data_IF_119326749614
#
_entry.id   IF_119326749614
#
_cell.length_a   1.000
_cell.length_b   1.000
_cell.length_c   1.000
_cell.angle_alpha   90.00
_cell.angle_beta   90.00
_cell.angle_gamma   90.00
#
_symmetry.space_group_name_H-M   'P 1'
#
loop_
_entity.id
_entity.type
_entity.pdbx_description
1 polymer ?
#
# COMPACT_ATOMS: atom_id res chain seq x y z
N UNK A 1 -25.55 39.54 -12.71
CA UNK A 1 -25.52 39.47 -11.55
C UNK A 1 -24.02 38.80 -10.70
N UNK A 2 -23.91 39.74 -9.78
CA UNK A 2 -22.68 39.47 -9.32
C UNK A 2 -22.76 38.39 -8.58
N UNK A 3 -21.42 37.52 -8.94
CA UNK A 3 -21.03 35.95 -7.86
C UNK A 3 -20.59 37.25 -6.33
N UNK A 4 -22.19 37.37 -5.17
CA UNK A 4 -21.51 37.58 -3.95
C UNK A 4 -20.28 37.39 -3.63
N UNK A 5 -19.16 38.45 -3.13
CA UNK A 5 -18.18 38.34 -2.99
C UNK A 5 -18.00 37.42 -1.43
N UNK A 6 -18.12 36.67 -1.57
CA UNK A 6 -18.57 35.60 -0.17
C UNK A 6 -17.15 35.42 -0.28
N UNK A 7 -16.53 35.88 1.18
CA UNK A 7 -15.74 35.38 2.27
C UNK A 7 -15.21 34.20 2.37
N UNK A 8 -14.06 33.66 2.03
CA UNK A 8 -13.40 31.87 2.60
C UNK A 8 -12.30 32.20 3.46
N UNK A 9 -12.69 30.94 4.05
CA UNK A 9 -10.80 30.86 4.94
C UNK A 9 -10.13 29.75 4.51
N UNK A 10 -9.30 29.66 5.30
CA UNK A 10 -8.55 28.13 4.89
C UNK A 10 -9.21 26.83 5.11
N UNK A 11 -10.04 26.97 6.00
CA UNK A 11 -10.56 25.34 5.55
C UNK A 11 -11.27 25.40 4.64
N UNK A 12 -12.42 26.56 3.94
CA UNK A 12 -12.85 26.16 2.76
C UNK A 12 -12.09 26.00 1.56
N UNK A 13 -10.88 26.30 1.76
CA UNK A 13 -9.53 26.60 0.54
C UNK A 13 -9.39 24.93 0.81
N UNK A 14 -8.91 24.54 1.80
CA UNK A 14 -8.48 23.21 2.13
C UNK A 14 -9.38 22.06 1.24
N UNK A 15 -11.09 22.01 1.93
CA UNK A 15 -11.68 21.21 1.60
C UNK A 15 -12.26 20.87 0.12
N UNK A 16 -12.10 22.27 -0.87
CA UNK A 16 -12.47 22.70 -2.14
C UNK A 16 -11.15 22.08 -3.27
N UNK A 17 -10.12 22.22 -2.32
CA UNK A 17 -9.05 21.21 -2.74
C UNK A 17 -9.15 20.21 -3.20
N UNK A 18 -9.08 19.29 -1.79
CA UNK A 18 -9.63 18.07 -1.42
C UNK A 18 -10.76 17.13 -2.41
N UNK A 19 -11.74 18.73 -2.84
CA UNK A 19 -12.85 17.85 -3.66
C UNK A 19 -12.24 17.62 -5.27
N UNK A 20 -11.47 18.76 -5.57
CA UNK A 20 -10.76 18.51 -6.52
C UNK A 20 -10.30 17.05 -6.42
N UNK A 21 -9.06 16.77 -5.64
CA UNK A 21 -8.52 15.50 -5.12
C UNK A 21 -9.56 13.98 -5.43
N UNK A 22 -10.70 14.42 -5.21
CA UNK A 22 -11.50 13.01 -5.26
C UNK A 22 -11.80 12.65 -3.93
N UNK A 23 -11.25 13.36 -3.06
CA UNK A 23 -11.14 12.61 -1.13
C UNK A 23 -12.73 12.26 -1.01
N UNK A 24 -12.86 11.27 -0.05
CA UNK A 24 -14.24 11.14 0.32
C UNK A 24 -14.12 10.91 2.12
N UNK A 25 -12.79 10.48 2.34
CA UNK A 25 -12.69 10.47 3.77
C UNK A 25 -11.66 10.82 4.25
N UNK A 26 -11.61 11.52 5.86
CA UNK A 26 -10.63 12.03 6.06
C UNK A 26 -10.49 11.16 7.98
N UNK A 27 -9.74 10.52 8.14
CA UNK A 27 -9.79 9.77 9.18
C UNK A 27 -8.93 10.73 10.35
N UNK A 28 -9.57 10.68 11.77
CA UNK A 28 -8.64 11.57 12.62
C UNK A 28 -9.17 11.99 13.74
N UNK A 29 -9.02 12.59 14.70
CA UNK A 29 -9.14 13.52 16.09
C UNK A 29 -9.97 14.83 15.78
N UNK A 30 -11.01 15.36 15.98
CA UNK A 30 -11.09 16.79 16.04
C UNK A 30 -10.67 17.48 17.02
N UNK A 31 -9.71 18.71 17.00
CA UNK A 31 -8.74 19.89 17.57
C UNK A 31 -9.37 21.32 17.41
N UNK A 32 -8.89 22.04 18.96
CA UNK A 32 -9.57 23.47 17.76
C UNK A 32 -9.19 24.09 16.72
N UNK A 33 -8.04 23.93 16.13
CA UNK A 33 -7.41 24.42 15.21
C UNK A 33 -8.20 23.56 13.83
N UNK A 34 -8.72 23.11 14.15
CA UNK A 34 -9.68 21.93 12.68
C UNK A 34 -11.05 23.01 12.60
N UNK A 35 -11.52 23.29 13.45
CA UNK A 35 -13.39 23.45 13.80
C UNK A 35 -13.26 24.57 12.26
N UNK A 36 -12.34 25.57 11.45
CA UNK A 36 -12.28 25.88 10.09
C UNK A 36 -12.71 24.66 9.20
N UNK A 37 -12.19 23.75 8.95
CA UNK A 37 -12.17 22.87 8.40
C UNK A 37 -13.50 21.67 8.19
N UNK A 38 -13.67 21.55 9.67
CA UNK A 38 -15.52 20.95 9.94
C UNK A 38 -16.45 21.64 9.51
N UNK A 39 -16.38 22.87 9.81
CA UNK A 39 -17.26 23.81 9.15
C UNK A 39 -17.32 24.02 7.74
N UNK A 40 -16.17 23.94 6.96
CA UNK A 40 -15.84 24.07 5.63
C UNK A 40 -16.48 22.47 4.96
N UNK A 41 -16.28 21.78 5.86
CA UNK A 41 -17.14 20.06 5.29
C UNK A 41 -18.49 20.09 5.18
N UNK A 42 -19.12 20.88 6.23
CA UNK A 42 -20.13 20.92 6.54
C UNK A 42 -21.17 21.91 5.54
N UNK A 43 -20.22 23.37 5.04
CA UNK A 43 -20.88 23.92 3.41
C UNK A 43 -20.14 23.87 2.13
N UNK A 44 -19.48 22.86 2.14
CA UNK A 44 -19.24 22.50 0.66
C UNK A 44 -18.90 21.54 0.81
N UNK A 45 -18.48 19.91 1.78
CA UNK A 45 -18.07 18.55 1.29
C UNK A 45 -18.73 17.94 1.63
N UNK A 46 -20.23 18.22 2.61
CA UNK A 46 -20.78 16.36 2.24
C UNK A 46 -21.98 16.61 1.48
N UNK A 47 -22.41 17.00 0.80
CA UNK A 47 -23.19 17.08 -0.27
C UNK A 47 -22.34 16.38 -1.81
N UNK A 48 -21.24 16.44 -1.19
CA UNK A 48 -20.13 15.95 -2.28
C UNK A 48 -19.56 14.74 -1.49
N UNK A 49 -19.71 14.19 -0.82
CA UNK A 49 -19.88 13.07 -0.10
C UNK A 49 -18.25 13.03 0.50
N UNK A 50 -17.65 13.83 1.19
CA UNK A 50 -16.59 14.10 1.70
C UNK A 50 -17.16 13.86 3.42
N UNK A 51 -16.49 13.24 4.35
CA UNK A 51 -16.86 12.75 5.38
C UNK A 51 -15.83 12.59 6.62
N UNK A 52 -15.53 13.19 7.67
CA UNK A 52 -15.20 12.93 8.95
C UNK A 52 -15.07 11.42 9.58
N UNK A 53 -13.65 10.67 9.39
CA UNK A 53 -13.99 9.26 10.46
C UNK A 53 -13.57 9.43 11.65
N UNK A 54 -14.69 9.18 12.95
CA UNK A 54 -13.76 9.78 14.04
C UNK A 54 -13.43 8.63 14.96
N UNK A 55 -11.94 8.97 15.57
CA UNK A 55 -11.68 7.46 16.49
C UNK A 55 -11.29 7.94 17.80
N UNK A 56 -10.67 6.87 18.08
CA UNK A 56 -10.51 7.22 20.05
C UNK A 56 -8.73 7.45 20.44
N UNK A 57 -8.43 7.10 19.48
CA UNK A 57 -6.31 7.64 19.45
C UNK A 57 -6.09 8.10 17.30
N UNK A 58 -5.32 8.54 17.72
CA UNK A 58 -4.65 8.89 16.24
C UNK A 58 -3.78 7.65 15.58
N UNK A 59 -3.54 7.46 16.53
CA UNK A 59 -2.39 6.27 15.64
C UNK A 59 -3.07 5.32 15.01
N UNK A 60 -5.00 4.52 15.43
CA UNK A 60 -5.84 3.84 14.76
C UNK A 60 -6.79 4.97 13.66
N UNK A 61 -6.68 6.32 13.65
CA UNK A 61 -7.08 6.74 12.43
C UNK A 61 -5.96 6.68 11.46
N UNK A 62 -4.67 6.49 12.00
CA UNK A 62 -3.18 6.72 10.77
C UNK A 62 -3.50 5.32 10.06
N UNK A 63 -4.15 4.77 10.72
CA UNK A 63 -3.92 2.64 10.30
C UNK A 63 -5.12 2.87 9.45
N UNK A 64 -6.36 3.26 9.94
CA UNK A 64 -7.35 3.49 8.97
C UNK A 64 -7.68 3.99 7.37
N UNK A 65 -6.64 5.34 7.89
CA UNK A 65 -6.13 6.01 6.79
C UNK A 65 -5.03 4.99 5.53
N UNK A 66 -4.24 4.32 6.31
CA UNK A 66 -3.21 3.43 5.47
C UNK A 66 -4.13 2.20 4.84
N UNK A 67 -5.15 2.09 5.41
CA UNK A 67 -5.71 0.71 4.89
C UNK A 67 -6.61 1.39 3.68
N UNK A 68 -7.54 2.14 3.76
CA UNK A 68 -8.03 2.86 2.90
C UNK A 68 -7.15 3.02 1.54
N UNK A 69 -5.78 3.26 1.91
CA UNK A 69 -5.14 3.85 1.00
C UNK A 69 -4.32 2.46 0.13
N UNK A 70 -4.09 1.26 0.70
CA UNK A 70 -3.76 -0.24 0.40
C UNK A 70 -5.26 -0.39 -0.54
N UNK A 71 -6.21 0.04 -0.11
CA UNK A 71 -7.41 -1.20 -1.27
C UNK A 71 -8.09 -0.16 -2.14
N UNK A 72 -8.20 1.32 -1.55
CA UNK A 72 -8.73 2.13 -3.04
C UNK A 72 -7.30 2.50 -4.07
N UNK A 73 -6.00 2.08 -3.81
CA UNK A 73 -5.07 2.73 -4.17
C UNK A 73 -4.87 4.32 -4.56
N UNK A 74 -5.66 4.93 -3.40
CA UNK A 74 -5.69 6.37 -3.87
C UNK A 74 -5.21 6.71 -2.22
N UNK A 75 -4.54 8.22 -2.01
CA UNK A 75 -4.02 8.71 -1.05
C UNK A 75 -4.89 7.77 0.16
N UNK A 76 -4.50 8.09 1.45
CA UNK A 76 -5.37 7.62 2.84
C UNK A 76 -4.79 9.00 3.23
N UNK A 77 -5.97 9.65 3.86
CA UNK A 77 -5.81 11.39 4.88
C UNK A 77 -6.34 10.94 6.62
N UNK A 78 -5.30 10.87 6.85
CA UNK A 78 -5.44 11.08 8.38
C UNK A 78 -4.84 12.53 9.05
N UNK A 79 -5.47 12.84 10.23
CA UNK A 79 -5.19 14.45 10.92
C UNK A 79 -5.23 14.33 12.37
N UNK A 80 -4.76 15.17 12.98
CA UNK A 80 -4.45 14.91 14.15
C UNK A 80 -4.09 16.80 14.83
N UNK A 81 -4.45 16.95 15.52
CA UNK A 81 -4.42 18.80 16.35
C UNK A 81 -3.37 18.72 16.52
N UNK A 82 -2.65 19.47 16.83
CA UNK A 82 -1.31 20.25 17.17
C UNK A 82 -0.73 19.65 18.23
N UNK A 83 0.47 19.61 18.32
CA UNK A 83 1.05 18.79 19.38
C UNK A 83 0.52 17.33 19.65
N UNK A 84 -0.11 17.10 20.89
CA UNK A 84 -0.10 15.73 21.06
C UNK A 84 -0.88 14.59 20.25
N UNK A 85 -1.95 15.26 19.07
CA UNK A 85 -2.67 14.98 18.08
C UNK A 85 -1.62 14.90 16.85
N UNK A 86 -0.52 15.84 16.51
CA UNK A 86 0.59 15.15 15.52
C UNK A 86 1.52 13.98 16.27
N UNK A 87 1.88 14.39 17.38
CA UNK A 87 2.78 13.09 18.17
C UNK A 87 2.38 11.77 18.12
N UNK A 88 0.60 11.82 18.45
CA UNK A 88 -0.12 10.38 18.19
C UNK A 88 -0.37 9.39 17.01
N UNK A 89 -0.26 10.57 15.58
CA UNK A 89 0.25 9.57 14.31
C UNK A 89 1.23 9.15 14.05
N UNK A 90 2.29 10.12 14.83
CA UNK A 90 3.73 9.23 13.86
C UNK A 90 4.07 7.51 14.30
N UNK A 91 3.23 6.73 14.71
CA UNK A 91 3.73 5.07 14.73
C UNK A 91 2.68 5.14 13.38
N UNK A 92 1.39 5.37 13.10
CA UNK A 92 1.13 4.93 12.25
C UNK A 92 1.61 5.41 10.23
N UNK A 93 2.03 6.74 10.72
CA UNK A 93 2.76 7.65 9.79
C UNK A 93 3.68 6.58 9.02
N UNK A 94 5.15 6.06 9.83
CA UNK A 94 5.58 5.16 10.36
C UNK A 94 5.66 4.31 9.43
N UNK A 95 4.86 3.27 10.23
CA UNK A 95 4.11 1.70 9.25
C UNK A 95 3.68 2.13 7.86
N UNK A 96 3.17 3.28 7.31
CA UNK A 96 2.65 3.68 6.23
C UNK A 96 3.87 4.03 5.05
N UNK A 97 5.23 4.40 5.68
CA UNK A 97 6.24 4.45 6.02
C UNK A 97 6.97 3.56 4.85
N UNK A 98 7.52 2.07 5.91
CA UNK A 98 7.60 1.08 6.22
C UNK A 98 7.09 0.48 4.68
N UNK A 99 6.02 0.44 4.27
CA UNK A 99 5.10 -0.30 3.76
C UNK A 99 5.12 0.49 2.07
N UNK A 100 5.61 2.27 1.64
CA UNK A 100 5.33 2.44 0.65
C UNK A 100 3.64 2.86 0.29
N UNK A 101 3.08 2.96 1.61
CA UNK A 101 1.97 3.29 1.41
C UNK A 101 1.75 5.09 0.87
N UNK A 102 0.63 5.72 0.22
CA UNK A 102 0.06 6.68 -0.04
C UNK A 102 -0.62 7.66 0.88
N UNK A 103 -0.14 8.08 2.02
CA UNK A 103 -0.60 8.77 3.37
C UNK A 103 -0.51 10.11 3.42
N UNK A 104 -1.58 10.79 3.21
CA UNK A 104 -1.39 12.55 3.66
C UNK A 104 -2.12 12.99 5.01
N UNK A 105 -0.56 12.98 5.16
CA UNK A 105 -0.71 13.78 7.06
C UNK A 105 -1.13 15.44 6.90
N UNK A 106 -2.38 15.26 7.51
CA UNK A 106 -2.71 17.08 7.76
C UNK A 106 -2.63 17.07 9.52
N UNK A 107 -1.81 18.33 9.74
CA UNK A 107 -1.18 18.74 11.08
C UNK A 107 -1.89 20.07 11.14
N UNK A 108 -2.46 20.99 11.96
CA UNK A 108 -2.29 22.28 12.41
C UNK A 108 -0.98 22.19 13.41
N UNK A 109 -0.92 23.99 13.16
CA UNK A 109 -0.17 24.74 14.09
C UNK A 109 -0.36 25.55 14.85
N UNK A 110 0.51 26.33 16.17
CA UNK A 110 -0.41 27.68 16.54
C UNK A 110 -0.48 28.46 15.58
N UNK A 111 -1.40 29.45 15.90
CA UNK A 111 -1.32 30.89 15.60
C UNK A 111 0.26 31.08 15.35
N UNK A 112 1.05 31.95 14.30
CA UNK A 112 2.23 32.38 14.79
C UNK A 112 3.02 33.50 15.54
N UNK A 113 1.74 34.34 15.98
CA UNK A 113 2.25 35.40 17.30
C UNK A 113 2.14 34.45 18.49
N UNK A 114 1.66 33.15 18.73
CA UNK A 114 1.65 32.51 20.22
C UNK A 114 3.28 31.51 20.01
N UNK A 115 3.93 31.53 19.05
CA UNK A 115 5.16 30.80 18.58
C UNK A 115 6.06 31.72 19.87
N UNK A 116 6.48 30.44 20.11
CA UNK A 116 7.83 30.42 21.43
C UNK A 116 7.00 31.24 23.19
N UNK A 117 5.83 30.92 22.77
CA UNK A 117 5.31 31.85 24.21
C UNK A 117 4.38 30.65 25.54
N UNK A 118 4.73 29.41 25.55
CA UNK A 118 4.14 27.96 26.06
C UNK A 118 3.20 28.08 26.09
N UNK A 119 2.19 28.59 24.78
CA UNK A 119 1.01 28.28 24.13
C UNK A 119 0.34 27.02 24.00
N UNK A 120 -0.66 27.00 24.87
CA UNK A 120 -1.77 25.30 25.14
C UNK A 120 -1.22 24.41 23.49
N UNK A 121 -0.50 23.48 23.89
CA UNK A 121 -0.18 22.57 23.06
C UNK A 121 0.93 23.21 21.61
N UNK A 122 1.28 24.28 22.11
CA UNK A 122 2.29 25.15 21.18
C UNK A 122 3.70 24.73 22.03
N UNK A 123 5.29 25.17 20.73
CA UNK A 123 6.32 24.98 21.24
C UNK A 123 6.91 23.67 20.57
N UNK A 124 6.27 22.99 20.08
CA UNK A 124 6.16 21.96 19.24
C UNK A 124 6.91 21.90 18.06
N UNK A 125 8.75 21.27 17.80
CA UNK A 125 8.71 21.04 16.58
C UNK A 125 8.04 19.88 15.37
N UNK A 126 6.87 20.02 15.07
CA UNK A 126 6.26 19.05 14.56
C UNK A 126 6.54 18.47 13.15
N UNK A 127 7.36 18.79 12.59
CA UNK A 127 7.72 19.17 11.08
C UNK A 127 8.50 18.19 11.21
N UNK A 128 9.70 18.20 11.80
CA UNK A 128 11.17 17.75 12.59
C UNK A 128 10.96 16.25 12.97
N UNK A 129 9.80 15.85 13.79
CA UNK A 129 9.47 14.58 13.73
C UNK A 129 9.52 13.71 12.92
N UNK A 130 8.40 14.21 12.01
CA UNK A 130 7.91 14.01 10.78
C UNK A 130 9.19 13.39 9.34
N UNK A 131 9.92 14.01 9.58
CA UNK A 131 10.90 14.48 8.27
C UNK A 131 11.39 12.96 8.08
N UNK A 132 11.49 12.00 9.13
CA UNK A 132 12.69 10.95 8.59
C UNK A 132 11.36 9.61 7.97
N UNK A 133 10.23 9.88 8.26
CA UNK A 133 8.56 9.14 8.32
C UNK A 133 7.93 9.68 6.88
N UNK A 134 8.67 10.74 6.75
CA UNK A 134 7.60 11.35 4.97
C UNK A 134 8.09 12.06 3.93
N UNK A 135 8.13 11.84 3.21
CA UNK A 135 8.80 11.62 1.58
C UNK A 135 8.72 13.55 1.34
N UNK A 136 7.94 14.20 1.96
CA UNK A 136 7.70 15.80 1.37
C UNK A 136 7.12 16.00 2.62
N UNK A 137 7.68 17.39 3.17
CA UNK A 137 6.97 18.40 4.50
C UNK A 137 6.33 19.63 3.57
N UNK A 138 5.35 20.09 4.14
CA UNK A 138 4.74 21.40 3.89
C UNK A 138 4.00 22.22 4.41
N UNK A 139 4.85 23.40 5.12
CA UNK A 139 4.14 24.24 6.01
C UNK A 139 3.39 25.08 5.02
N UNK A 140 2.29 25.75 5.83
CA UNK A 140 1.43 26.82 5.49
C UNK A 140 1.27 27.82 6.25
N UNK A 141 1.42 29.06 5.97
CA UNK A 141 1.05 30.34 7.26
C UNK A 141 0.43 30.73 6.07
N UNK A 142 -0.01 31.10 5.26
CA UNK A 142 -1.16 32.19 4.66
C UNK A 142 -2.26 31.38 3.97
N UNK A 143 -3.71 31.90 3.67
CA UNK A 143 -4.70 30.97 2.95
C UNK A 143 -4.27 30.64 1.43
N UNK A 144 -3.22 31.79 0.94
CA UNK A 144 -3.16 31.45 -0.32
C UNK A 144 -1.94 30.47 -0.76
N UNK A 145 -1.41 29.84 0.38
CA UNK A 145 -0.67 29.39 -0.18
C UNK A 145 -0.70 27.51 0.12
N UNK A 146 -2.50 27.39 0.42
CA UNK A 146 -3.05 26.27 0.44
C UNK A 146 -3.13 25.16 -0.43
N UNK A 147 -3.59 26.08 -1.67
CA UNK A 147 -3.80 25.35 -2.94
C UNK A 147 -2.54 24.71 -3.50
N UNK A 148 -1.22 25.31 -3.47
CA UNK A 148 -0.17 24.97 -4.21
C UNK A 148 0.52 23.80 -3.26
N UNK A 149 0.47 24.23 -1.50
CA UNK A 149 1.09 22.95 -0.73
C UNK A 149 0.36 21.67 -0.78
N UNK A 150 -1.12 21.75 -0.84
CA UNK A 150 -2.37 20.38 -1.45
C UNK A 150 -1.79 19.79 -2.89
N UNK A 151 -1.57 20.48 -3.77
CA UNK A 151 -0.95 19.94 -5.20
C UNK A 151 0.32 19.39 -4.80
N UNK A 152 1.11 19.87 -4.52
CA UNK A 152 2.61 19.32 -4.05
C UNK A 152 2.28 18.50 -3.09
N UNK A 153 1.67 17.93 -1.52
CA UNK A 153 2.04 16.96 -1.12
C UNK A 153 0.70 15.51 -2.11
N UNK A 154 -0.14 16.19 -2.86
CA UNK A 154 -0.51 15.01 -3.58
C UNK A 154 -0.17 14.24 -4.31
N UNK A 155 1.11 14.99 -5.50
CA UNK A 155 2.12 14.56 -6.11
C UNK A 155 2.76 14.08 -5.34
N UNK A 156 3.58 14.21 -4.86
CA UNK A 156 4.71 13.34 -4.04
C UNK A 156 3.93 12.06 -3.23
N UNK A 157 3.03 12.39 -2.74
CA UNK A 157 1.99 10.76 -1.96
C UNK A 157 2.04 9.30 -3.19
N UNK A 158 1.81 10.25 -4.70
CA UNK A 158 1.72 9.18 -5.10
C UNK A 158 2.46 8.99 -6.49
N UNK A 159 3.38 9.81 -6.71
CA UNK A 159 4.69 9.74 -7.49
C UNK A 159 5.69 9.03 -7.66
N UNK A 160 5.99 8.14 -8.29
CA UNK A 160 7.37 7.26 -7.95
C UNK A 160 7.13 6.34 -7.01
N UNK A 161 7.88 5.76 -5.97
CA UNK A 161 7.68 4.90 -5.05
C UNK A 161 6.71 5.89 -3.99
N UNK A 162 5.38 5.54 -4.00
CA UNK A 162 4.18 5.90 -2.64
C UNK A 162 4.73 6.46 -1.27
N UNK A 163 4.51 7.39 -0.75
CA UNK A 163 5.05 7.11 0.43
C UNK A 163 4.07 8.03 1.20
N UNK A 164 4.02 8.49 2.59
CA UNK A 164 3.81 9.37 3.45
C UNK A 164 4.12 10.84 3.33
N UNK A 165 2.97 11.97 3.05
CA UNK A 165 3.84 13.18 3.43
C UNK A 165 3.10 14.25 4.58
N UNK A 166 3.73 14.77 4.87
CA UNK A 166 3.04 16.02 5.79
C UNK A 166 2.62 17.31 5.07
N UNK A 167 1.59 18.01 5.41
CA UNK A 167 0.92 19.55 5.24
C UNK A 167 0.63 19.87 6.66
N UNK A 168 1.22 20.80 7.18
CA UNK A 168 1.14 21.41 8.28
C UNK A 168 0.34 22.88 7.88
N UNK A 169 -0.30 22.90 8.62
CA UNK A 169 -1.68 24.55 8.20
C UNK A 169 -1.19 25.07 9.54
N UNK A 170 -0.86 26.26 9.37
CA UNK A 170 -0.82 27.29 10.96
C UNK A 170 -2.31 27.52 10.84
N UNK A 171 -2.34 28.09 11.82
CA UNK A 171 -3.93 28.39 12.51
C UNK A 171 -4.49 30.26 11.79
N UNK A 172 -3.18 30.42 11.83
CA UNK A 172 -3.32 31.61 11.21
C UNK A 172 -3.87 31.63 9.24
N UNK A 173 -3.43 30.36 8.54
CA UNK A 173 -3.71 30.25 7.45
C UNK A 173 -5.38 29.56 7.47
N UNK A 174 -5.90 29.13 8.60
CA UNK A 174 -7.21 28.67 8.82
C UNK A 174 -7.98 29.89 9.20
N UNK A 175 -7.74 30.67 9.50
CA UNK A 175 -8.28 31.58 9.96
C UNK A 175 -9.04 33.35 9.49
N UNK A 176 -7.38 33.31 8.73
CA UNK A 176 -7.52 34.07 7.54
C UNK A 176 -8.89 34.13 6.60
N UNK A 177 -9.34 35.15 6.42
CA UNK A 177 -10.43 34.97 5.25
C UNK A 177 -9.94 36.15 3.97
N UNK A 178 -10.42 35.82 2.95
CA UNK A 178 -9.94 36.06 1.83
C UNK A 178 -11.56 36.73 0.80
N UNK A 179 -11.45 37.44 0.01
CA UNK A 179 -12.89 37.37 -1.16
C UNK A 179 -13.01 36.24 -1.68
N UNK A 180 -13.24 35.19 -1.93
CA UNK A 180 -13.58 33.83 -3.33
C UNK A 180 -13.28 34.52 -4.59
N UNK A 181 -12.02 35.04 -4.89
CA UNK A 181 -11.18 35.21 -5.65
C UNK A 181 -11.12 33.50 -6.61
N UNK A 182 -10.65 33.84 -7.37
CA UNK A 182 -9.96 32.56 -8.40
C UNK A 182 -8.32 32.23 -7.75
N UNK A 183 -8.78 31.43 -6.54
CA UNK A 183 -7.26 31.05 -5.90
C UNK A 183 -7.13 29.60 -7.20
N UNK A 184 -5.81 29.43 -7.98
CA UNK A 184 -5.33 28.36 -8.26
C UNK A 184 -5.49 26.69 -7.56
N UNK A 185 -7.12 26.96 -7.73
CA UNK A 185 -7.11 25.05 -7.51
C UNK A 185 -7.26 24.61 -8.49
N UNK A 186 -6.44 23.81 -8.89
CA UNK A 186 -6.24 22.96 -10.21
C UNK A 186 -7.37 21.60 -9.96
N UNK A 187 -7.40 20.82 -10.74
CA UNK A 187 -7.09 19.12 -10.66
C UNK A 187 -6.10 18.81 -11.09
N UNK A 188 -6.34 17.45 -10.82
CA UNK A 188 -4.85 16.42 -10.35
C UNK A 188 -4.49 16.32 -12.01
N UNK A 189 -5.08 16.53 -13.03
CA UNK A 189 -4.82 16.20 -14.45
C UNK A 189 -3.56 17.39 -14.90
N UNK A 190 -4.06 18.76 -14.46
CA UNK A 190 -3.98 19.58 -14.59
C UNK A 190 -2.16 20.11 -13.72
N UNK A 191 -1.41 19.73 -13.15
CA UNK A 191 -0.26 19.52 -12.05
C UNK A 191 0.24 18.52 -12.45
N UNK A 192 0.01 16.82 -12.21
CA UNK A 192 0.82 15.69 -12.69
C UNK A 192 0.68 14.97 -13.44
N UNK A 193 2.04 14.44 -14.00
CA UNK A 193 1.45 13.32 -14.78
C UNK A 193 0.57 12.35 -14.47
N UNK A 194 0.11 11.95 -15.07
CA UNK A 194 -1.33 10.47 -15.20
C UNK A 194 -0.72 9.47 -15.85
N UNK A 195 -0.02 9.69 -16.91
CA UNK A 195 0.22 8.69 -17.93
C UNK A 195 1.65 7.92 -17.19
N UNK A 196 2.19 7.07 -17.67
CA UNK A 196 3.54 6.09 -17.10
C UNK A 196 4.26 6.38 -18.15
N UNK A 197 5.63 6.96 -18.17
CA UNK A 197 6.33 6.60 -19.53
C UNK A 197 6.82 5.17 -19.68
N UNK A 198 7.07 4.89 -21.14
CA UNK A 198 7.82 3.65 -21.69
C UNK A 198 8.84 3.18 -21.27
N UNK A 199 8.76 1.97 -21.43
CA UNK A 199 10.07 1.32 -21.15
C UNK A 199 10.86 1.00 -22.37
N UNK A 200 12.38 1.26 -23.19
CA UNK A 200 13.13 1.08 -23.73
C UNK A 200 13.15 -0.16 -24.24
N UNK A 201 12.91 -0.24 -25.59
CA UNK A 201 13.07 -1.38 -26.59
C UNK A 201 13.82 -2.92 -26.05
N UNK A 202 15.19 -2.54 -26.14
CA UNK A 202 15.93 -3.06 -25.65
C UNK A 202 16.23 -3.74 -24.42
N UNK A 203 15.52 -3.12 -23.34
CA UNK A 203 15.62 -3.46 -22.15
C UNK A 203 14.55 -4.49 -22.10
N UNK A 204 13.58 -4.68 -22.51
CA UNK A 204 12.57 -5.87 -22.81
C UNK A 204 12.73 -6.79 -23.93
N UNK A 205 13.97 -6.22 -25.07
CA UNK A 205 13.99 -7.61 -25.89
C UNK A 205 15.26 -8.62 -25.02
N UNK A 206 15.87 -8.26 -23.97
CA UNK A 206 16.98 -8.60 -23.38
C UNK A 206 16.54 -9.39 -21.99
N UNK A 207 15.37 -8.62 -21.45
CA UNK A 207 14.76 -9.23 -20.56
C UNK A 207 14.15 -10.65 -21.47
N UNK A 208 13.76 -10.45 -22.32
CA UNK A 208 12.88 -11.54 -23.27
C UNK A 208 13.61 -12.91 -23.16
N UNK A 209 15.13 -12.33 -23.82
CA UNK A 209 16.16 -13.09 -23.99
C UNK A 209 16.87 -13.93 -22.83
N UNK A 210 16.99 -13.59 -21.71
CA UNK A 210 17.22 -14.53 -20.62
C UNK A 210 16.14 -15.18 -20.33
N UNK A 211 14.82 -14.92 -20.40
CA UNK A 211 13.66 -15.77 -19.94
C UNK A 211 13.44 -16.77 -20.98
N UNK A 212 13.51 -16.71 -22.03
CA UNK A 212 13.50 -17.72 -23.16
C UNK A 212 14.25 -18.87 -22.97
N UNK A 213 15.31 -18.30 -22.62
CA UNK A 213 16.89 -19.23 -22.36
C UNK A 213 16.78 -19.96 -21.64
N UNK A 214 15.96 -19.63 -20.49
CA UNK A 214 16.26 -20.03 -19.15
C UNK A 214 15.32 -21.77 -18.80
N UNK A 215 15.90 -22.25 -18.01
CA UNK A 215 15.54 -23.56 -17.48
C UNK A 215 14.51 -23.67 -16.85
N UNK A 216 15.03 -23.17 -15.75
CA UNK A 216 13.95 -22.60 -14.32
C UNK A 216 13.85 -21.39 -14.04
N UNK A 217 13.01 -20.31 -14.82
CA UNK A 217 12.47 -19.02 -14.93
C UNK A 217 11.43 -19.16 -14.00
N UNK A 218 11.79 -18.13 -13.28
CA UNK A 218 11.01 -17.95 -11.75
C UNK A 218 10.34 -16.18 -11.80
N UNK A 219 9.09 -15.75 -11.34
CA UNK A 219 8.85 -14.81 -11.40
C UNK A 219 8.50 -14.59 -9.86
N UNK A 220 8.54 -12.99 -9.48
CA UNK A 220 8.08 -12.70 -8.54
C UNK A 220 7.36 -11.36 -8.85
N UNK A 221 6.03 -11.47 -7.90
CA UNK A 221 5.45 -10.59 -8.29
C UNK A 221 5.75 -9.70 -6.48
N UNK A 222 6.21 -8.59 -6.28
CA UNK A 222 5.57 -7.89 -5.34
C UNK A 222 4.90 -6.61 -5.21
N UNK A 223 4.86 -5.72 -4.20
CA UNK A 223 3.78 -4.94 -3.93
C UNK A 223 3.78 -3.57 -5.03
N UNK A 224 4.81 -3.56 -6.09
CA UNK A 224 4.91 -2.51 -7.53
C UNK A 224 3.38 -3.34 -8.31
N UNK A 225 3.81 -4.40 -8.64
CA UNK A 225 2.70 -4.98 -9.54
C UNK A 225 0.86 -4.67 -9.08
N UNK A 226 0.86 -4.62 -7.42
CA UNK A 226 -0.15 -4.46 -6.82
C UNK A 226 -0.71 -3.02 -7.37
N UNK A 227 0.09 -2.24 -6.78
CA UNK A 227 0.25 -0.69 -6.86
C UNK A 227 0.39 0.15 -8.06
N UNK A 228 0.84 -0.39 -9.35
CA UNK A 228 0.59 -0.28 -10.83
C UNK A 228 -0.62 -0.96 -11.08
N UNK A 229 -1.05 -1.48 -10.57
CA UNK A 229 -2.45 -2.42 -11.01
C UNK A 229 -2.41 -3.49 -12.16
N UNK A 230 -1.56 -4.04 -12.02
CA UNK A 230 -0.88 -5.03 -13.43
C UNK A 230 -0.95 -6.03 -13.57
N UNK A 231 -2.12 -6.56 -12.31
CA UNK A 231 -2.34 -8.49 -12.00
C UNK A 231 -3.06 -8.95 -13.52
N UNK A 232 -3.79 -8.05 -14.41
CA UNK A 232 -4.54 -9.03 -15.49
C UNK A 232 -3.12 -9.32 -16.77
N UNK A 233 -2.10 -7.94 -16.95
CA UNK A 233 -1.28 -8.03 -17.52
C UNK A 233 -0.31 -9.52 -17.04
N UNK A 234 0.38 -9.15 -15.45
CA UNK A 234 0.93 -10.26 -15.04
C UNK A 234 0.52 -11.72 -15.32
N UNK A 235 -0.53 -11.93 -14.70
CA UNK A 235 -1.54 -13.17 -15.17
C UNK A 235 -1.33 -13.80 -17.14
N UNK A 236 -1.64 -12.60 -17.75
CA UNK A 236 -1.46 -13.03 -19.20
C UNK A 236 -0.37 -13.48 -19.97
N UNK A 237 0.47 -12.35 -19.29
CA UNK A 237 2.17 -12.74 -19.43
C UNK A 237 3.17 -14.13 -18.91
N UNK A 238 2.37 -14.56 -17.67
CA UNK A 238 2.85 -15.42 -16.73
C UNK A 238 2.21 -17.14 -17.69
N UNK A 239 1.26 -16.86 -18.09
CA UNK A 239 0.41 -17.86 -18.98
C UNK A 239 0.75 -17.90 -20.30
N UNK A 240 1.32 -16.83 -21.09
CA UNK A 240 1.70 -17.28 -22.16
C UNK A 240 3.00 -17.54 -22.24
N UNK A 241 3.79 -17.71 -21.18
CA UNK A 241 5.37 -18.20 -21.38
C UNK A 241 5.38 -19.29 -20.36
N UNK A 242 4.53 -19.35 -19.53
CA UNK A 242 4.18 -20.69 -18.61
C UNK A 242 5.31 -20.42 -17.57
N UNK A 243 5.26 -18.93 -17.35
CA UNK A 243 6.21 -18.93 -16.18
C UNK A 243 5.46 -19.04 -14.70
N UNK A 244 6.63 -19.56 -13.85
CA UNK A 244 6.10 -19.69 -12.50
C UNK A 244 6.33 -18.32 -11.47
N UNK A 245 4.91 -18.14 -10.82
CA UNK A 245 4.97 -16.58 -10.35
C UNK A 245 4.92 -17.45 -8.50
N UNK A 246 5.62 -16.87 -7.72
CA UNK A 246 5.88 -16.26 -6.13
C UNK A 246 5.15 -15.00 -6.29
N UNK A 247 4.75 -14.80 -4.94
CA UNK A 247 4.58 -13.20 -4.85
C UNK A 247 5.03 -13.14 -3.44
N UNK A 248 5.51 -11.92 -2.84
CA UNK A 248 6.03 -11.39 -1.67
C UNK A 248 4.78 -11.00 -0.98
N UNK A 249 4.66 -10.67 0.42
CA UNK A 249 3.55 -10.75 1.00
C UNK A 249 2.72 -9.02 0.25
N UNK A 250 3.31 -8.57 0.19
CA UNK A 250 2.71 -7.10 -0.35
C UNK A 250 2.07 -7.62 -2.20
N UNK A 251 2.74 -8.40 -2.40
CA UNK A 251 2.51 -9.34 -4.06
C UNK A 251 0.81 -9.97 -3.82
N UNK A 252 0.09 -10.40 -2.56
CA UNK A 252 -0.81 -11.26 -2.27
C UNK A 252 -1.58 -11.03 -3.24
N UNK A 253 -2.78 -11.54 -4.06
CA UNK A 253 -3.43 -11.88 -4.75
C UNK A 253 -3.70 -11.44 -6.23
N UNK A 254 -2.26 -10.56 -6.58
CA UNK A 254 -1.68 -9.94 -8.33
C UNK A 254 -1.48 -11.57 -8.96
N UNK A 255 -1.47 -12.59 -8.42
CA UNK A 255 -2.11 -13.39 -9.56
C UNK A 255 -3.64 -14.68 -8.91
N UNK A 256 -4.59 -14.36 -9.79
CA UNK A 256 -5.15 -15.33 -9.19
C UNK A 256 -5.45 -16.96 -8.27
N UNK A 257 -5.77 -17.17 -7.79
CA UNK A 257 -5.06 -18.56 -7.05
C UNK A 257 -5.56 -19.38 -8.05
N UNK A 258 -6.25 -19.46 -8.91
CA UNK A 258 -6.49 -20.76 -9.67
C UNK A 258 -6.09 -20.97 -11.03
N UNK A 259 -4.68 -19.97 -11.29
CA UNK A 259 -3.96 -19.45 -11.99
C UNK A 259 -2.93 -20.84 -11.52
N UNK A 260 -2.32 -21.69 -12.78
CA UNK A 260 -1.33 -22.71 -12.99
C UNK A 260 0.13 -22.87 -12.33
N UNK A 261 0.28 -21.23 -12.98
CA UNK A 261 1.36 -20.21 -12.84
C UNK A 261 2.03 -19.89 -11.36
N UNK A 262 0.65 -19.76 -10.61
CA UNK A 262 0.85 -19.40 -8.87
C UNK A 262 1.64 -20.54 -8.73
N UNK A 263 2.41 -20.60 -7.80
CA UNK A 263 3.11 -21.68 -7.03
C UNK A 263 3.11 -20.92 -5.24
N UNK A 264 2.32 -19.72 -4.80
CA UNK A 264 2.33 -19.46 -3.77
C UNK A 264 3.38 -17.98 -3.12
N UNK A 265 3.37 -17.84 -1.99
CA UNK A 265 3.85 -16.95 -1.57
C UNK A 265 6.07 -17.11 -1.36
N UNK A 266 6.67 -15.92 -1.41
CA UNK A 266 8.22 -16.52 -1.35
C UNK A 266 8.67 -16.28 0.39
N UNK A 267 7.68 -16.63 1.44
CA UNK A 267 7.83 -16.51 2.15
C UNK A 267 7.64 -17.92 3.24
N UNK A 268 6.80 -19.03 2.33
CA UNK A 268 6.33 -20.06 2.93
C UNK A 268 6.14 -21.04 1.57
N UNK A 269 5.40 -22.16 2.14
CA UNK A 269 4.98 -23.21 1.72
C UNK A 269 5.97 -23.38 0.42
N UNK A 270 5.70 -23.48 -1.03
CA UNK A 270 7.20 -24.25 -1.88
C UNK A 270 8.34 -22.68 -2.36
N UNK A 271 7.83 -21.72 -1.91
CA UNK A 271 8.65 -21.07 -2.31
C UNK A 271 10.12 -20.93 -1.70
N UNK A 272 10.00 -21.65 -0.50
CA UNK A 272 11.47 -21.60 0.05
C UNK A 272 12.24 -22.68 -0.44
N UNK A 273 11.52 -23.52 -1.16
CA UNK A 273 12.88 -24.68 -1.73
C UNK A 273 12.99 -24.26 -3.75
N UNK A 274 11.62 -23.59 -4.14
CA UNK A 274 11.44 -23.02 -5.65
C UNK A 274 12.42 -21.77 -5.60
N UNK A 275 12.56 -21.32 -5.09
CA UNK A 275 13.73 -20.06 -5.11
C UNK A 275 15.30 -20.04 -5.21
N UNK A 276 15.75 -20.88 -4.77
CA UNK A 276 17.52 -21.48 -4.68
C UNK A 276 16.94 -22.43 -5.80
N UNK A 277 16.19 -22.97 -6.66
CA UNK A 277 16.64 -23.89 -8.02
C UNK A 277 16.22 -23.36 -9.23
N UNK A 278 15.73 -22.05 -9.13
CA UNK A 278 15.59 -20.76 -10.43
C UNK A 278 16.97 -20.41 -11.01
N UNK A 279 17.58 -20.41 -12.16
CA UNK A 279 18.49 -20.16 -13.11
C UNK A 279 18.46 -18.77 -13.13
N UNK A 280 17.05 -18.12 -13.66
CA UNK A 280 16.64 -16.97 -13.81
C UNK A 280 15.40 -16.30 -13.47
N UNK A 281 15.46 -15.45 -12.52
CA UNK A 281 14.12 -15.19 -11.78
C UNK A 281 14.38 -13.60 -12.27
N UNK A 282 12.93 -13.03 -12.37
CA UNK A 282 12.39 -11.43 -12.82
C UNK A 282 11.49 -11.13 -11.80
N UNK A 283 12.23 -10.43 -11.15
CA UNK A 283 11.30 -10.02 -9.99
C UNK A 283 10.90 -8.40 -10.07
N UNK A 284 9.53 -7.93 -9.99
CA UNK A 284 8.91 -7.11 -10.35
C UNK A 284 8.22 -6.12 -9.13
N UNK A 285 8.52 -4.80 -8.91
CA UNK A 285 8.42 -4.06 -8.04
C UNK A 285 8.65 -4.58 -6.51
N UNK A 286 9.90 -5.39 -6.25
CA UNK A 286 10.11 -6.56 -5.08
C UNK A 286 11.41 -5.48 -4.55
N UNK A 287 11.54 -5.27 -3.35
CA UNK A 287 12.56 -4.50 -2.86
C UNK A 287 12.88 -5.67 -1.80
N UNK A 288 12.98 -6.82 -1.98
CA UNK A 288 13.81 -8.02 -1.10
C UNK A 288 13.77 -7.88 0.33
N UNK A 289 12.30 -7.87 1.26
CA UNK A 289 12.36 -7.37 2.77
C UNK A 289 12.85 -8.65 3.49
N UNK A 290 12.58 -8.62 4.76
CA UNK A 290 12.96 -9.82 5.29
C UNK A 290 11.61 -11.27 5.03
N UNK A 291 10.83 -10.86 4.36
CA UNK A 291 9.99 -11.21 3.93
C UNK A 291 10.47 -12.17 2.74
N UNK A 292 11.31 -11.99 2.16
CA UNK A 292 12.45 -12.65 0.83
C UNK A 292 13.51 -12.68 1.31
N UNK A 293 13.63 -13.12 2.65
CA UNK A 293 14.77 -13.24 3.19
C UNK A 293 16.30 -12.50 2.98
N UNK A 294 15.90 -11.20 2.82
CA UNK A 294 16.83 -9.88 2.18
C UNK A 294 17.21 -10.28 1.32
N UNK A 295 17.10 -10.78 0.31
CA UNK A 295 17.65 -11.26 -1.29
C UNK A 295 19.17 -12.30 -0.96
N UNK A 296 19.29 -12.73 0.34
CA UNK A 296 20.41 -13.24 0.75
C UNK A 296 20.58 -14.97 0.67
N UNK A 297 21.48 -15.27 0.10
CA UNK A 297 21.83 -16.90 0.51
C UNK A 297 21.54 -17.76 2.01
N UNK A 298 20.60 -18.58 2.05
CA UNK A 298 20.92 -19.61 0.77
C UNK A 298 19.96 -19.74 0.15
N UNK A 299 18.68 -19.13 -0.32
CA UNK A 299 17.62 -19.12 -0.83
C UNK A 299 17.75 -18.02 -2.27
N UNK A 300 18.28 -16.90 -2.08
CA UNK A 300 18.94 -16.52 -3.72
C UNK A 300 20.10 -16.63 -3.38
N UNK A 301 20.59 -17.52 -4.47
CA UNK A 301 22.07 -17.52 -4.70
C UNK A 301 22.85 -16.92 -5.27
N UNK A 302 23.90 -16.44 -5.44
CA UNK A 302 24.48 -15.38 -6.53
C UNK A 302 25.09 -15.93 -7.70
N UNK A 303 24.43 -17.01 -8.18
CA UNK A 303 24.61 -17.70 -9.48
C UNK A 303 23.58 -17.90 -10.36
N UNK A 304 22.47 -16.82 -9.64
CA UNK A 304 21.07 -16.74 -10.56
C UNK A 304 21.10 -15.26 -11.16
N UNK A 305 20.65 -15.81 -12.34
CA UNK A 305 20.28 -14.04 -13.24
C UNK A 305 18.92 -13.70 -12.92
N UNK A 306 19.58 -12.43 -11.71
CA UNK A 306 18.66 -11.90 -11.11
C UNK A 306 18.22 -10.60 -12.63
N UNK A 307 16.78 -10.18 -12.88
CA UNK A 307 16.29 -9.37 -13.45
C UNK A 307 15.19 -8.76 -12.55
N UNK A 308 15.39 -7.37 -12.47
CA UNK A 308 14.67 -6.15 -11.06
C UNK A 308 13.66 -5.51 -11.70
N UNK A 309 12.73 -5.68 -12.38
CA UNK A 309 12.17 -3.94 -12.58
C UNK A 309 11.23 -3.29 -11.43
N UNK A 310 11.70 -2.08 -11.31
CA UNK A 310 11.53 -1.00 -10.19
C UNK A 310 11.02 0.34 -10.75
N UNK A 311 10.04 1.11 -10.14
CA UNK A 311 9.71 2.38 -10.40
C UNK A 311 10.80 3.07 -9.66
N UNK A 312 11.39 2.66 -8.79
CA UNK A 312 12.42 3.42 -7.52
C UNK A 312 13.86 2.56 -8.27
N UNK A 313 14.63 3.99 -8.64
CA UNK A 313 16.34 3.38 -9.30
C UNK A 313 17.04 2.96 -7.99
N UNK A 314 16.54 3.54 -6.74
CA UNK A 314 17.42 3.21 -4.97
C UNK A 314 17.21 1.68 -5.22
N UNK A 315 16.09 1.52 -5.42
CA UNK A 315 15.97 -0.20 -4.82
C UNK A 315 16.66 -1.41 -5.61
N UNK A 316 17.02 -1.05 -6.89
CA UNK A 316 17.82 -1.91 -7.97
C UNK A 316 18.68 -2.36 -7.94
N UNK A 317 18.85 -3.51 -7.49
CA UNK A 317 20.72 -4.05 -7.10
C UNK A 317 20.67 -3.82 -5.68
N UNK A 318 19.84 -3.34 -4.81
CA UNK A 318 20.11 -2.64 -3.55
C UNK A 318 20.26 -4.04 -2.35
N UNK A 319 19.58 -5.25 -2.73
CA UNK A 319 19.90 -6.21 -1.60
C UNK A 319 20.77 -7.12 -2.25
N UNK A 320 20.61 -7.63 -3.90
CA UNK A 320 21.89 -8.29 -4.28
C UNK A 320 22.47 -8.01 -5.33
N UNK A 321 23.46 -8.35 -6.11
CA UNK A 321 23.95 -8.23 -7.51
C UNK A 321 22.80 -8.45 -8.45
N UNK A 322 22.44 -7.51 -9.54
CA UNK A 322 21.44 -8.28 -10.43
C UNK A 322 22.24 -8.30 -11.96
N UNK A 323 21.61 -9.16 -12.94
CA UNK A 323 21.83 -8.85 -14.31
C UNK A 323 21.59 -7.82 -15.10
N UNK A 324 20.40 -7.30 -14.79
CA UNK A 324 19.88 -6.17 -15.59
C UNK A 324 18.52 -5.50 -14.78
N UNK A 325 18.96 -4.45 -14.43
CA UNK A 325 17.79 -3.36 -14.19
C UNK A 325 17.29 -3.04 -14.91
N UNK A 326 15.99 -2.68 -14.85
CA UNK A 326 14.77 -1.70 -15.44
C UNK A 326 14.30 -0.66 -14.56
N UNK A 327 14.46 0.45 -14.64
CA UNK A 327 13.39 1.74 -13.93
C UNK A 327 12.29 1.50 -14.69
N UNK A 328 11.04 1.24 -14.46
CA UNK A 328 9.88 2.32 -14.49
C UNK A 328 8.66 1.39 -13.88
N UNK A 329 7.53 1.78 -14.60
CA UNK A 329 5.81 1.29 -13.81
C UNK A 329 5.73 0.03 -14.14
N UNK A 330 5.10 -1.17 -13.12
CA UNK A 330 5.38 -2.65 -13.66
C UNK A 330 4.14 -3.13 -14.80
N UNK A 331 3.32 -2.37 -14.91
CA UNK A 331 2.20 -2.47 -15.62
C UNK A 331 2.64 -1.95 -17.31
N UNK A 332 3.21 -1.05 -17.37
CA UNK A 332 4.03 -0.71 -18.83
C UNK A 332 5.08 -1.67 -19.11
N UNK A 333 5.96 -2.53 -18.05
CA UNK A 333 6.88 -3.17 -18.09
C UNK A 333 6.07 -4.44 -18.41
N UNK A 334 4.97 -4.89 -18.11
CA UNK A 334 4.56 -5.99 -18.52
C UNK A 334 3.57 -5.87 -19.82
N UNK A 335 2.87 -4.74 -20.31
CA UNK A 335 2.07 -4.22 -20.96
C UNK A 335 3.11 -5.01 -22.65
N UNK A 336 4.52 -3.98 -22.56
CA UNK A 336 5.47 -3.95 -23.46
C UNK A 336 6.02 -5.37 -23.95
N UNK A 337 6.42 -5.93 -22.67
CA UNK A 337 7.19 -7.54 -22.61
C UNK A 337 5.93 -8.68 -23.13
N UNK A 338 4.72 -8.41 -22.76
CA UNK A 338 3.25 -9.48 -23.59
C UNK A 338 3.40 -9.04 -24.52
N UNK A 339 3.67 -7.96 -25.20
CA UNK A 339 3.17 -7.41 -26.20
C UNK A 339 4.24 -8.15 -27.59
N UNK A 340 5.25 -8.27 -27.02
CA UNK A 340 6.44 -8.72 -27.76
C UNK A 340 6.90 -9.94 -27.65
N UNK A 341 6.29 -10.95 -26.29
CA UNK A 341 6.09 -12.18 -26.47
C UNK A 341 5.40 -12.65 -27.80
N UNK A 342 4.02 -11.68 -28.13
CA UNK A 342 3.39 -12.52 -28.53
C UNK A 342 3.58 -12.62 -29.98
N UNK A 343 5.07 -11.65 -30.39
CA UNK A 343 5.65 -11.69 -31.63
C UNK A 343 6.64 -12.50 -32.20
N UNK A 344 7.16 -13.33 -31.00
CA UNK A 344 7.97 -14.26 -30.89
C UNK A 344 7.12 -16.06 -30.92
N UNK A 345 6.48 -16.87 -29.77
CA UNK A 345 5.93 -17.61 -29.79
C UNK A 345 5.31 -17.62 -28.63
N UNK A 346 4.02 -18.67 -28.02
CA UNK A 346 3.88 -19.18 -27.00
C UNK A 346 4.52 -20.00 -26.51
N UNK A 347 4.38 -19.89 -25.63
CA UNK A 347 4.83 -21.47 -24.86
C UNK A 347 3.84 -22.24 -24.32
N UNK A 348 3.71 -23.66 -24.69
CA UNK A 348 2.51 -23.99 -24.11
C UNK A 348 2.72 -24.85 -23.05
N UNK A 349 3.55 -25.59 -22.52
CA UNK A 349 4.52 -26.46 -21.82
C UNK A 349 5.74 -26.06 -21.13
N UNK A 350 5.70 -26.20 -19.81
CA UNK A 350 7.68 -26.03 -19.41
C UNK A 350 6.89 -27.30 -18.03
N UNK A 351 8.30 -28.32 -18.78
CA UNK A 351 8.66 -29.23 -17.55
C UNK A 351 9.06 -28.50 -15.73
N UNK A 352 9.26 -27.91 -15.85
CA UNK A 352 9.63 -26.65 -14.94
C UNK A 352 8.20 -26.27 -13.89
N UNK A 353 7.69 -26.09 -14.85
CA UNK A 353 6.23 -25.51 -14.17
C UNK A 353 5.45 -26.58 -13.53
N UNK A 354 5.01 -27.53 -14.31
CA UNK A 354 4.45 -28.69 -14.57
C UNK A 354 4.60 -29.36 -12.75
N UNK A 355 6.19 -29.79 -12.97
CA UNK A 355 6.56 -30.10 -11.39
C UNK A 355 6.51 -29.42 -10.44
N UNK A 356 7.03 -28.29 -10.23
CA UNK A 356 6.18 -27.28 -9.22
C UNK A 356 4.88 -27.27 -8.95
N UNK A 357 3.78 -27.34 -9.62
CA UNK A 357 2.60 -27.68 -9.62
C UNK A 357 2.13 -28.87 -8.88
N UNK A 358 2.88 -29.74 -9.70
CA UNK A 358 2.64 -31.24 -8.33
C UNK A 358 3.14 -31.33 -6.94
N UNK A 359 4.37 -30.93 -6.95
CA UNK A 359 4.68 -30.61 -5.82
C UNK A 359 3.78 -29.53 -4.72
N UNK A 360 3.35 -28.22 -5.19
CA UNK A 360 2.68 -27.55 -4.40
C UNK A 360 1.46 -28.69 -3.85
N UNK A 361 0.23 -29.44 -4.93
CA UNK A 361 -0.87 -29.82 -4.54
C UNK A 361 -0.21 -31.01 -3.43
N UNK A 362 0.71 -31.67 -4.07
CA UNK A 362 1.31 -32.94 -2.96
C UNK A 362 1.09 -32.25 -1.43
N UNK A 363 2.06 -30.73 -1.28
CA UNK A 363 2.28 -30.21 0.45
C UNK A 363 1.12 -29.58 0.86
N UNK A 364 0.08 -29.49 -0.28
CA UNK A 364 -1.64 -28.88 0.25
C UNK A 364 -1.86 -30.08 0.78
N UNK A 365 -2.20 -31.02 -0.27
CA UNK A 365 -2.55 -32.46 0.21
C UNK A 365 -2.13 -33.11 2.01
N UNK A 366 -0.75 -33.01 2.03
CA UNK A 366 0.18 -33.02 3.32
C UNK A 366 -0.54 -32.52 4.70
N UNK A 367 -0.69 -31.10 4.19
CA UNK A 367 -1.24 -30.04 5.39
C UNK A 367 -2.67 -30.57 5.66
N UNK A 368 -3.09 -30.42 4.76
CA UNK A 368 -4.93 -30.76 4.56
C UNK A 368 -5.07 -32.38 5.84
N UNK A 369 -4.22 -32.74 5.37
CA UNK A 369 -4.05 -34.54 6.56
C UNK A 369 -3.98 -34.30 7.98
N UNK A 370 -3.05 -33.52 8.23
CA UNK A 370 -2.70 -33.18 9.26
C UNK A 370 -3.39 -32.15 10.26
N UNK A 371 -3.83 -31.63 9.37
CA UNK A 371 -4.97 -30.37 10.02
C UNK A 371 -6.27 -30.72 10.32
N UNK A 372 -6.92 -31.67 9.80
CA UNK A 372 -8.06 -32.63 9.66
C UNK A 372 -8.72 -33.03 11.10
N UNK A 373 -7.20 -32.73 12.04
CA UNK A 373 -7.96 -33.12 13.44
C UNK A 373 -8.13 -32.70 14.51
N UNK A 374 -9.53 -32.62 15.18
CA UNK A 374 -10.11 -31.65 15.92
C UNK A 374 -9.19 -32.13 17.40
N UNK A 375 -8.09 -31.39 17.75
CA UNK A 375 -7.26 -31.37 18.93
C UNK A 375 -7.87 -30.33 19.94
N UNK A 376 -7.29 -30.37 21.49
CA UNK A 376 -7.89 -29.44 21.73
C UNK A 376 -6.41 -29.33 23.04
N UNK A 377 -5.82 -27.54 22.64
CA UNK A 377 -6.31 -26.96 22.21
C UNK A 377 -6.07 -27.13 20.85
N UNK A 378 -6.57 -25.99 20.40
CA UNK A 378 -6.83 -25.81 18.92
C UNK A 378 -5.55 -25.91 18.32
N UNK A 379 -4.86 -26.29 17.41
CA UNK A 379 -3.86 -25.85 16.32
C UNK A 379 -4.22 -24.86 15.69
N UNK A 380 -3.24 -23.84 15.88
CA UNK A 380 -3.19 -22.41 15.23
C UNK A 380 -4.03 -22.33 13.63
N UNK A 381 -2.74 -23.29 12.93
CA UNK A 381 -2.80 -23.51 11.43
C UNK A 381 -4.46 -24.60 11.09
N UNK A 382 -4.75 -24.88 11.51
CA UNK A 382 -6.69 -25.66 11.70
C UNK A 382 -7.05 -24.94 11.85
N UNK A 383 -7.22 -23.59 12.88
CA UNK A 383 -7.94 -22.53 13.29
C UNK A 383 -8.17 -21.93 11.63
N UNK A 384 -6.85 -21.14 11.64
CA UNK A 384 -6.60 -21.07 10.18
C UNK A 384 -7.28 -21.12 8.90
N UNK A 385 -6.95 -22.31 8.47
CA UNK A 385 -7.82 -23.36 7.75
C UNK A 385 -9.52 -23.42 7.50
N UNK A 386 -10.18 -23.52 8.97
CA UNK A 386 -11.38 -23.13 9.11
C UNK A 386 -11.98 -21.76 8.58
N UNK A 387 -11.24 -20.42 8.74
CA UNK A 387 -11.64 -19.48 8.90
C UNK A 387 -11.53 -19.29 7.27
N UNK A 388 -10.77 -19.88 6.31
CA UNK A 388 -9.91 -19.16 5.25
C UNK A 388 -11.14 -20.27 4.22
N UNK A 389 -11.58 -21.74 5.13
CA UNK A 389 -12.51 -22.33 3.66
C UNK A 389 -13.95 -21.47 4.15
N UNK A 390 -14.01 -20.68 5.40
CA UNK A 390 -15.50 -20.09 5.43
C UNK A 390 -15.61 -18.79 4.74
N UNK A 391 -14.50 -18.16 3.71
CA UNK A 391 -14.55 -16.53 3.39
C UNK A 391 -15.19 -16.49 2.34
N UNK A 392 -15.89 -15.29 1.92
CA UNK A 392 -15.97 -14.94 0.44
C UNK A 392 -15.14 -14.93 -0.32
N UNK A 393 -15.06 -15.02 -1.67
CA UNK A 393 -14.24 -15.27 -2.66
C UNK A 393 -13.41 -14.01 -2.65
N UNK A 394 -13.74 -12.93 -2.59
CA UNK A 394 -13.73 -11.93 -2.44
C UNK A 394 -13.72 -11.51 -1.29
N UNK A 395 -13.32 -11.56 0.01
CA UNK A 395 -13.46 -11.02 1.41
C UNK A 395 -11.83 -10.74 1.29
N UNK A 396 -11.66 -9.51 2.41
CA UNK A 396 -10.51 -8.41 2.40
C UNK A 396 -10.28 -9.44 3.38
N UNK A 397 -8.78 -9.21 4.09
CA UNK A 397 -8.13 -10.44 4.92
C UNK A 397 -7.34 -9.38 5.87
N UNK A 398 -7.60 -9.27 7.10
CA UNK A 398 -6.54 -8.34 8.15
C UNK A 398 -5.71 -9.26 8.61
N UNK A 399 -4.30 -9.31 8.76
CA UNK A 399 -3.42 -10.30 10.03
C UNK A 399 -2.80 -8.87 10.27
N UNK A 400 -3.02 -9.51 11.82
CA UNK A 400 -1.96 -8.75 12.74
C UNK A 400 -1.85 -9.80 13.89
N UNK A 401 -0.95 -8.96 14.87
CA UNK A 401 -0.20 -10.07 15.83
C UNK A 401 1.55 -10.76 15.03
N UNK A 402 2.02 -11.80 15.71
CA UNK A 402 3.35 -12.57 15.65
C UNK A 402 2.76 -13.77 14.24
N UNK A 403 2.82 -15.63 15.48
CA UNK A 403 2.68 -16.40 15.04
C UNK A 403 1.34 -16.58 14.20
N UNK A 404 0.11 -15.97 14.77
CA UNK A 404 -1.36 -16.05 13.49
C UNK A 404 -1.32 -15.79 12.50
N UNK A 405 -0.76 -14.45 12.90
CA UNK A 405 -0.38 -13.82 11.21
C UNK A 405 0.37 -14.77 10.13
N UNK A 406 1.73 -15.01 10.19
CA UNK A 406 2.72 -16.14 10.13
C UNK A 406 1.59 -17.36 9.39
N UNK A 407 1.08 -17.82 10.61
CA UNK A 407 0.13 -18.99 10.31
C UNK A 407 -0.43 -18.57 9.12
N UNK A 408 -1.64 -17.44 8.93
CA UNK A 408 -2.19 -17.08 8.14
C UNK A 408 -1.58 -16.71 6.85
N UNK A 409 -0.60 -16.38 6.55
CA UNK A 409 0.56 -15.87 5.30
C UNK A 409 0.88 -17.19 4.81
N UNK A 410 0.93 -18.49 5.73
CA UNK A 410 1.40 -19.19 5.28
C UNK A 410 0.76 -20.35 4.11
N UNK A 411 -0.56 -19.97 4.62
CA UNK A 411 -1.97 -20.86 4.20
C UNK A 411 -2.52 -20.02 3.05
N UNK A 412 -2.13 -18.97 2.78
CA UNK A 412 -3.01 -17.89 2.45
C UNK A 412 -3.47 -18.45 1.00
N UNK A 413 -2.89 -19.18 0.13
CA UNK A 413 -3.40 -19.70 -1.37
C UNK A 413 -4.10 -21.02 -1.47
N UNK A 414 -3.74 -21.43 0.06
CA UNK A 414 -4.35 -23.22 0.14
C UNK A 414 -5.94 -23.49 -0.18
N UNK A 415 -6.31 -22.53 0.60
CA UNK A 415 -8.19 -22.65 0.60
C UNK A 415 -9.06 -21.51 -0.30
N UNK A 416 -8.50 -20.48 -0.48
CA UNK A 416 -9.33 -19.69 -0.93
C UNK A 416 -8.99 -18.61 -1.96
N UNK A 417 -9.40 -17.92 -2.82
CA UNK A 417 -8.90 -17.33 -4.02
C UNK A 417 -8.84 -16.01 -2.89
N UNK A 418 -7.43 -15.56 -3.56
CA UNK A 418 -7.32 -13.79 -2.96
C UNK A 418 -7.36 -13.32 -4.40
N UNK A 419 -8.36 -12.00 -4.17
CA UNK A 419 -7.80 -10.94 -5.47
C UNK A 419 -7.01 -9.95 -5.18
N UNK A 420 -6.87 -8.86 -6.05
CA UNK A 420 -5.52 -8.15 -5.66
C UNK A 420 -6.05 -7.25 -4.62
N UNK A 421 -5.21 -6.51 -4.00
CA UNK A 421 -5.86 -5.53 -2.93
C UNK A 421 -7.00 -5.57 -2.25
N UNK A 422 -6.17 -7.16 -1.65
CA UNK A 422 -7.47 -7.69 -0.70
C UNK A 422 -7.24 -8.10 0.67
N UNK A 423 -5.61 -8.28 0.91
CA UNK A 423 -4.91 -8.73 1.98
C UNK A 423 -4.14 -7.61 2.52
N UNK A 424 -4.38 -7.32 4.12
CA UNK A 424 -3.64 -6.10 4.54
C UNK A 424 -3.09 -6.65 5.70
N UNK A 425 -1.51 -6.67 5.62
CA UNK A 425 -0.30 -6.19 6.96
C UNK A 425 0.76 -5.16 7.00
N UNK A 426 0.72 -4.89 8.06
CA UNK A 426 1.65 -4.10 8.41
C UNK A 426 3.07 -4.82 7.95
N UNK A 427 3.96 -5.03 7.03
CA UNK A 427 4.99 -5.95 7.04
C UNK A 427 6.21 -5.01 7.43
N UNK A 428 6.27 -4.10 6.73
CA UNK A 428 7.64 -3.44 7.14
C UNK A 428 8.49 -3.00 7.98
N UNK A 429 7.12 -2.48 9.00
CA UNK A 429 7.53 -2.29 10.63
C UNK A 429 7.06 -3.15 11.36
N UNK A 430 6.32 -4.10 11.15
CA UNK A 430 5.66 -5.23 12.21
C UNK A 430 4.56 -4.23 12.96
N UNK A 431 4.31 -3.59 12.55
CA UNK A 431 3.33 -2.52 13.93
C UNK A 431 2.11 -4.15 14.22
N UNK A 432 1.94 -3.95 15.62
CA UNK A 432 0.72 -4.26 16.10
C UNK A 432 -0.33 -3.64 16.41
N UNK A 433 -1.80 -3.97 16.46
CA UNK A 433 -2.53 -3.45 16.74
C UNK A 433 -3.60 -2.97 15.78
N UNK A 434 -3.31 -2.73 14.44
CA UNK A 434 -3.66 -2.72 13.18
C UNK A 434 -5.37 -3.37 12.65
N UNK A 435 -5.69 -4.36 13.21
CA UNK A 435 -6.42 -5.02 13.21
C UNK A 435 -7.83 -4.18 12.98
N UNK A 436 -7.99 -3.71 13.92
CA UNK A 436 -9.43 -2.84 14.11
C UNK A 436 -9.96 -1.76 13.33
N UNK A 437 -8.75 -0.79 13.25
CA UNK A 437 -8.04 0.23 12.38
C UNK A 437 -8.52 -0.09 10.96
N UNK A 438 -7.48 -0.93 10.39
CA UNK A 438 -7.85 -1.73 9.10
C UNK A 438 -8.88 -2.40 8.46
N UNK A 439 -9.97 -2.94 9.82
CA UNK A 439 -11.50 -3.25 9.61
C UNK A 439 -12.13 -1.99 9.66
N UNK A 440 -12.11 -0.94 10.15
CA UNK A 440 -12.43 0.07 9.65
C UNK A 440 -12.48 1.14 8.66
N UNK A 441 -11.54 0.98 7.81
CA UNK A 441 -11.03 1.66 6.68
C UNK A 441 -10.99 0.83 5.75
N UNK A 442 -11.11 -0.53 6.06
CA UNK A 442 -11.76 -1.26 5.00
C UNK A 442 -12.80 -1.47 4.59
N UNK A 443 -13.72 -1.49 5.61
CA UNK A 443 -15.28 -1.46 5.54
C UNK A 443 -15.49 -0.10 4.99
N UNK A 444 -14.55 0.90 4.89
CA UNK A 444 -15.33 2.41 4.19
C UNK A 444 -14.90 2.34 3.04
N UNK A 445 -13.62 1.57 3.10
CA UNK A 445 -13.37 1.39 1.19
C UNK A 445 -14.17 0.49 0.11
N UNK A 446 -14.74 -0.51 0.92
CA UNK A 446 -15.55 -1.84 0.04
C UNK A 446 -16.90 -2.06 0.97
N UNK A 447 -17.66 -1.55 1.17
CA UNK A 447 -18.51 -1.53 2.03
C UNK A 447 -19.62 -2.71 2.00
N UNK A 448 -19.20 -3.36 1.00
CA UNK A 448 -20.59 -4.36 0.32
C UNK A 448 -19.84 -5.28 0.66
N UNK A 449 -18.54 -5.37 1.54
CA UNK A 449 -17.40 -6.54 0.92
C UNK A 449 -17.02 -7.42 3.03
N UNK A 450 -17.30 -8.79 2.81
CA UNK A 450 -16.44 -9.43 3.89
C UNK A 450 -15.48 -8.65 4.29
N UNK A 451 -15.22 -8.29 5.78
CA UNK A 451 -13.92 -7.79 6.53
C UNK A 451 -13.52 -8.77 7.25
N UNK A 452 -12.47 -9.89 7.57
CA UNK A 452 -12.27 -10.63 8.42
C UNK A 452 -10.66 -10.10 9.14
N UNK A 453 -10.75 -9.73 10.15
CA UNK A 453 -9.45 -9.71 11.42
C UNK A 453 -9.38 -11.04 11.79
N UNK A 454 -7.77 -11.09 11.57
CA UNK A 454 -6.93 -12.57 12.05
C UNK A 454 -6.11 -11.68 13.14
N UNK A 455 -6.60 -11.42 14.69
CA UNK A 455 -5.29 -11.09 15.25
C UNK A 455 -4.93 -11.80 16.44
N UNK A 456 -3.72 -11.27 16.87
CA UNK A 456 -3.52 -11.79 18.13
C UNK A 456 -4.01 -11.18 19.08
N UNK A 457 -4.13 -12.02 20.38
CA UNK A 457 -4.84 -11.13 21.63
C UNK A 457 -4.53 -10.28 22.32
N UNK A 458 -2.85 -9.84 21.52
CA UNK A 458 -2.11 -8.83 22.45
C UNK A 458 -2.14 -7.35 21.27
N UNK A 459 -2.20 -7.94 20.18
CA UNK A 459 -2.55 -6.94 19.23
C UNK A 459 -3.84 -6.08 18.95
N UNK A 460 -4.67 -7.39 19.13
CA UNK A 460 -6.54 -6.99 19.05
C UNK A 460 -6.24 -5.58 20.57
N UNK A 461 -6.01 -5.83 21.65
CA UNK A 461 -5.74 -4.88 22.40
C UNK A 461 -5.45 -3.96 22.52
N UNK A 462 -4.28 -3.21 21.99
CA UNK A 462 -3.71 -2.14 21.53
C UNK A 462 -4.91 -1.00 20.73
N UNK A 463 -5.81 -1.25 19.86
CA UNK A 463 -6.66 -0.75 19.99
C UNK A 463 -8.11 -1.00 19.53
N UNK A 464 -8.19 -1.55 21.01
CA UNK A 464 -9.81 -2.34 21.37
C UNK A 464 -10.50 -0.90 21.20
N UNK A 465 -10.30 0.26 22.25
CA UNK A 465 -11.04 1.50 21.81
C UNK A 465 -11.90 1.52 20.77
N UNK A 466 -11.72 1.62 19.58
CA UNK A 466 -12.02 1.56 18.38
C UNK A 466 -13.24 1.10 18.07
N UNK A 467 -13.34 -0.32 18.68
CA UNK A 467 -14.87 -0.82 18.74
C UNK A 467 -16.01 -0.35 19.01
#
# INVERSE_FOLDING_TARGET
>A
MAEEKKMINGGDVLIKCLLQENVKYLFGIPGGQFLNMYDAIYRWGKEKGIETVLFRHEVAAAHAADAWARLTNTPGICFGTVGPGAMNLISGVGTAWADNIPLIVIIPQVNSEFQDSFTLQGNLDQVTMYTPITKTQKTVRRIEEIPNAVHKVFREATSGRPRPVLLEIYENAFLEEISNTRLPILTAESYRAIERPAIGDDLIEKTLDLLLKAERPLLISGGGVSRAEAWDELKEFAEYLQLPVLTSSSGIGTIPARSKCLLGTGVAGIGLRVIPEADVILALGCKFSWTMAHGDEPFWKNSQTLIQVDIDPSIIGRAKPIKLGVIGDCKRFLEQILERSKQIKRVETRQWLEELVSIRKNNIEKLNRRLSKDKIPIIPKRLIKDIFESLDEDAILILDGGDISVSAAEQIYDYNIRKPLSTLVSTGMGQLGTSIPYGIGAKLAKPDKQVVAIAGDGAFMINIQDL
#
